data_IF_707331007560
#
_entry.id   IF_707331007560
#
_cell.length_a   1.000
_cell.length_b   1.000
_cell.length_c   1.000
_cell.angle_alpha   90.00
_cell.angle_beta   90.00
_cell.angle_gamma   90.00
#
_symmetry.space_group_name_H-M   'P 1'
#
loop_
_entity.id
_entity.type
_entity.pdbx_description
1 polymer ?
#
# COMPACT_ATOMS: atom_id res chain seq x y z
N UNK A 1 -5.92 68.04 6.76
CA UNK A 1 -5.91 67.14 7.56
C UNK A 1 -6.88 65.38 7.51
N UNK A 2 -6.50 64.66 7.56
CA UNK A 2 -6.46 63.28 7.07
C UNK A 2 -7.86 62.68 7.16
N UNK A 3 -8.36 62.47 5.61
CA UNK A 3 -9.62 61.21 5.63
C UNK A 3 -8.57 60.18 5.62
N UNK A 4 -9.43 59.60 6.59
CA UNK A 4 -9.08 58.32 6.63
C UNK A 4 -9.85 56.72 5.97
N UNK A 5 -10.26 56.78 5.87
CA UNK A 5 -10.89 55.08 4.63
C UNK A 5 -10.34 54.25 5.17
N UNK A 6 -10.64 53.30 6.40
CA UNK A 6 -11.13 52.25 6.76
C UNK A 6 -11.20 51.24 5.74
N UNK A 7 -10.13 50.43 5.29
CA UNK A 7 -10.42 49.29 4.06
C UNK A 7 -11.04 48.31 4.57
N UNK A 8 -11.96 47.80 5.04
CA UNK A 8 -12.23 46.18 5.81
C UNK A 8 -11.37 44.91 4.73
N UNK A 9 -10.54 44.36 5.59
CA UNK A 9 -10.12 43.30 4.80
C UNK A 9 -10.85 42.19 4.61
N UNK A 10 -11.35 41.88 3.40
CA UNK A 10 -12.30 40.93 3.19
C UNK A 10 -11.03 39.34 3.39
N UNK A 11 -11.23 38.67 4.55
CA UNK A 11 -10.44 37.33 4.32
C UNK A 11 -10.66 36.70 3.32
N UNK A 12 -9.18 36.44 2.56
CA UNK A 12 -9.82 36.06 1.36
C UNK A 12 -10.03 33.75 1.90
N UNK A 13 -11.21 33.55 1.35
CA UNK A 13 -11.37 32.30 0.99
C UNK A 13 -10.45 31.53 0.45
N UNK A 14 -9.92 30.10 1.10
CA UNK A 14 -9.40 29.42 0.50
C UNK A 14 -9.71 28.65 -0.26
N UNK A 15 -9.17 28.53 -1.59
CA UNK A 15 -10.10 27.65 -2.56
C UNK A 15 -9.91 26.00 -2.75
N UNK A 16 -11.00 25.67 -2.67
CA UNK A 16 -11.57 24.54 -2.13
C UNK A 16 -10.89 23.68 -3.20
N UNK A 17 -10.15 23.37 -4.22
CA UNK A 17 -10.20 23.03 -5.38
C UNK A 17 -8.47 23.89 -5.88
N UNK A 18 -7.31 23.15 -5.43
CA UNK A 18 -5.98 23.52 -5.88
C UNK A 18 -5.95 22.18 -7.10
N UNK A 19 -5.58 22.35 -8.53
CA UNK A 19 -4.76 21.70 -8.79
C UNK A 19 -3.37 21.75 -9.42
N UNK A 20 -2.58 20.79 -8.71
CA UNK A 20 -1.32 21.28 -8.63
C UNK A 20 -0.81 21.27 -9.84
N UNK A 21 -0.21 21.93 -10.47
CA UNK A 21 0.14 21.89 -11.79
C UNK A 21 1.92 21.40 -12.11
N UNK A 22 2.71 21.07 -10.58
CA UNK A 22 3.37 20.63 -10.66
C UNK A 22 4.96 21.51 -10.64
N UNK A 23 4.85 22.93 -10.46
CA UNK A 23 5.81 24.32 -10.94
C UNK A 23 6.30 24.82 -9.40
N UNK A 24 5.93 24.02 -8.63
CA UNK A 24 6.36 24.45 -7.52
C UNK A 24 7.41 22.93 -6.61
N UNK A 25 8.76 23.83 -6.42
CA UNK A 25 9.62 23.08 -6.39
C UNK A 25 9.44 22.53 -4.55
N UNK A 26 8.92 21.81 -4.52
CA UNK A 26 9.02 20.77 -3.07
C UNK A 26 9.83 20.35 -3.22
N UNK A 27 11.15 20.49 -2.50
CA UNK A 27 12.45 19.67 -2.45
C UNK A 27 12.57 18.90 -2.38
N UNK A 28 12.93 17.42 -2.87
CA UNK A 28 12.45 16.58 -2.59
C UNK A 28 13.38 15.78 -1.43
N UNK A 29 11.74 15.71 -0.55
CA UNK A 29 11.82 14.49 0.25
C UNK A 29 11.91 13.09 -0.50
N UNK A 30 13.49 12.73 -0.48
CA UNK A 30 13.13 11.20 -1.25
C UNK A 30 12.52 10.33 -0.39
N UNK A 31 11.11 10.11 -0.95
CA UNK A 31 10.38 8.56 -0.24
C UNK A 31 11.51 7.58 -0.21
N UNK A 32 12.83 7.75 1.22
CA UNK A 32 13.09 6.60 0.85
C UNK A 32 12.64 4.89 1.36
N UNK A 33 10.85 4.83 1.25
CA UNK A 33 10.11 3.86 1.66
C UNK A 33 9.12 3.73 0.59
N UNK A 34 9.32 4.37 -0.64
CA UNK A 34 7.74 4.64 -1.27
C UNK A 34 7.51 3.50 -2.27
N UNK A 35 9.04 2.54 -2.18
CA UNK A 35 8.71 1.10 -2.98
C UNK A 35 9.31 -0.05 -2.61
N UNK A 36 9.62 -0.44 -1.25
CA UNK A 36 9.90 -1.52 -0.51
C UNK A 36 8.99 -2.85 -0.15
N UNK A 37 9.74 -3.93 0.31
CA UNK A 37 9.27 -4.76 0.70
C UNK A 37 9.58 -5.19 2.10
N UNK A 38 8.47 -5.28 2.71
CA UNK A 38 8.29 -5.28 4.31
C UNK A 38 7.94 -7.06 4.58
N UNK A 39 9.18 -7.64 5.38
CA UNK A 39 8.36 -9.01 5.80
C UNK A 39 7.47 -8.56 6.40
N UNK A 40 7.19 -7.67 7.64
CA UNK A 40 6.24 -7.62 8.27
C UNK A 40 5.38 -5.90 7.82
N UNK A 41 4.27 -6.49 7.95
CA UNK A 41 3.46 -5.22 7.59
C UNK A 41 2.59 -5.19 8.98
N UNK A 42 2.77 -4.25 9.22
CA UNK A 42 2.17 -2.88 10.59
C UNK A 42 1.11 -1.99 10.51
N UNK A 43 1.07 -1.52 9.30
CA UNK A 43 0.67 -0.59 8.85
C UNK A 43 0.13 -0.60 7.32
N UNK A 44 -0.46 0.38 7.28
CA UNK A 44 -1.42 0.63 5.49
C UNK A 44 0.26 1.34 4.40
N UNK A 45 0.86 1.90 5.50
CA UNK A 45 1.96 2.55 4.88
C UNK A 45 3.01 2.17 3.77
N UNK A 46 2.86 0.40 4.82
CA UNK A 46 4.06 -0.72 4.83
C UNK A 46 3.39 -1.02 3.59
N UNK A 47 1.96 -1.76 3.82
CA UNK A 47 1.64 -2.49 2.67
C UNK A 47 1.23 -1.46 1.46
N UNK A 48 1.19 -0.59 1.43
CA UNK A 48 1.12 0.50 -0.10
C UNK A 48 2.39 0.40 -0.54
N UNK A 49 3.89 0.40 0.34
CA UNK A 49 5.07 0.32 -0.09
C UNK A 49 5.33 -1.17 -1.03
N UNK A 50 5.06 -2.53 0.32
CA UNK A 50 4.91 -3.77 -0.79
C UNK A 50 4.26 -3.72 -2.04
N UNK A 51 3.30 -3.50 -1.96
CA UNK A 51 2.62 -3.66 -3.13
C UNK A 51 3.35 -2.79 -4.09
N UNK A 52 3.63 -1.62 -4.45
CA UNK A 52 4.59 -1.40 -5.02
C UNK A 52 5.96 -1.48 -5.90
N UNK A 53 6.77 -1.69 -4.38
CA UNK A 53 7.65 -2.91 -4.51
C UNK A 53 7.44 -3.79 -5.80
N UNK A 54 6.55 -4.63 -5.80
CA UNK A 54 6.01 -5.71 -7.08
C UNK A 54 5.88 -7.04 -5.93
N UNK A 55 5.43 -8.15 -6.90
CA UNK A 55 5.42 -9.07 -6.03
C UNK A 55 6.49 -10.36 -6.48
N UNK A 56 7.65 -9.45 -6.79
CA UNK A 56 8.96 -10.44 -7.25
C UNK A 56 10.30 -10.12 -6.07
N UNK A 57 10.48 -10.97 -5.23
CA UNK A 57 11.52 -10.26 -4.43
C UNK A 57 12.86 -9.97 -4.73
N UNK A 58 13.57 -9.29 -4.40
CA UNK A 58 15.36 -8.34 -4.89
C UNK A 58 16.07 -9.14 -3.99
N UNK A 59 17.48 -9.52 -4.11
CA UNK A 59 17.40 -9.80 -5.54
C UNK A 59 17.08 -11.01 -5.43
N UNK A 60 16.92 -11.60 -7.10
CA UNK A 60 16.76 -13.14 -6.53
C UNK A 60 15.40 -13.49 -8.00
N UNK A 61 14.50 -12.35 -7.44
CA UNK A 61 12.91 -12.43 -8.56
C UNK A 61 12.01 -13.87 -7.83
N UNK A 62 12.30 -13.79 -6.54
CA UNK A 62 11.29 -15.60 -6.01
C UNK A 62 10.28 -14.29 -6.09
N UNK A 63 8.92 -15.43 -6.51
CA UNK A 63 7.96 -14.96 -6.05
C UNK A 63 7.29 -14.76 -4.77
N UNK A 64 6.74 -13.43 -4.75
CA UNK A 64 6.52 -13.34 -3.12
C UNK A 64 4.68 -13.14 -3.31
N UNK A 65 4.16 -13.86 -1.69
CA UNK A 65 2.66 -13.87 -1.43
C UNK A 65 2.64 -13.01 -0.42
N UNK A 66 1.32 -12.77 -0.07
CA UNK A 66 0.79 -12.26 1.13
C UNK A 66 0.21 -13.09 2.42
N UNK A 67 0.50 -12.86 3.78
CA UNK A 67 -0.43 -13.42 4.41
C UNK A 67 -0.90 -12.57 5.26
N UNK A 68 -2.46 -13.34 5.34
CA UNK A 68 -3.56 -12.64 6.56
C UNK A 68 -3.09 -13.13 7.97
N UNK A 69 -3.21 -12.70 8.68
CA UNK A 69 -3.54 -12.97 10.40
C UNK A 69 -3.65 -14.22 10.68
N UNK A 70 -4.75 -14.73 9.76
CA UNK A 70 -5.65 -16.17 9.91
C UNK A 70 -4.93 -17.16 9.21
N UNK A 71 -3.78 -16.47 8.70
CA UNK A 71 -2.84 -17.50 8.16
C UNK A 71 -3.06 -18.13 6.57
N UNK A 72 -3.87 -17.17 6.21
CA UNK A 72 -4.39 -17.60 4.81
C UNK A 72 -3.49 -16.70 3.48
N UNK A 73 -3.02 -17.41 2.58
CA UNK A 73 -2.37 -17.00 1.41
C UNK A 73 -3.38 -15.38 0.14
N UNK A 74 -2.61 -14.92 0.21
CA UNK A 74 -3.08 -13.84 -0.63
C UNK A 74 -2.20 -12.93 -2.23
N UNK A 75 -2.99 -13.41 -3.29
CA UNK A 75 -2.09 -13.08 -4.23
C UNK A 75 -2.37 -11.02 -4.03
N UNK A 76 -0.83 -10.49 -4.85
CA UNK A 76 -0.89 -9.34 -4.72
C UNK A 76 -1.96 -8.55 -5.18
N UNK A 77 -2.03 -8.96 -6.64
CA UNK A 77 -3.54 -8.45 -7.14
C UNK A 77 -4.81 -7.98 -6.42
N UNK A 78 -5.12 -9.63 -5.58
CA UNK A 78 -6.11 -9.66 -4.99
C UNK A 78 -6.40 -8.12 -3.97
N UNK A 79 -5.01 -8.45 -3.80
CA UNK A 79 -4.74 -7.22 -2.30
C UNK A 79 -5.04 -6.12 -3.14
N UNK A 80 -4.43 -5.80 -4.27
CA UNK A 80 -4.39 -3.67 -4.87
C UNK A 80 -5.46 -3.96 -5.44
N UNK A 81 -6.61 -4.74 -5.90
CA UNK A 81 -8.29 -4.84 -6.38
C UNK A 81 -8.60 -4.05 -4.98
N UNK A 82 -8.24 -4.96 -3.70
CA UNK A 82 -9.09 -4.56 -2.37
C UNK A 82 -8.55 -4.03 -1.07
N UNK A 83 -7.57 -3.07 -2.10
CA UNK A 83 -6.54 -2.32 -1.02
C UNK A 83 -7.33 -1.54 0.41
N UNK A 84 -8.32 -0.65 0.06
CA UNK A 84 -8.80 -0.29 0.68
C UNK A 84 -9.50 -0.72 2.15
N UNK A 85 -9.88 -2.24 1.75
CA UNK A 85 -9.92 -3.11 3.09
C UNK A 85 -9.22 -3.54 3.57
N UNK A 86 -7.95 -4.20 3.13
CA UNK A 86 -6.78 -4.35 3.82
C UNK A 86 -6.52 -2.99 4.73
N UNK A 87 -5.93 -2.15 4.03
CA UNK A 87 -5.62 -1.18 5.15
C UNK A 87 -6.58 -0.63 5.96
N UNK A 88 -7.79 -0.77 5.98
CA UNK A 88 -8.75 -0.71 6.72
C UNK A 88 -9.10 -1.56 8.03
N UNK A 89 -8.90 -2.96 7.56
CA UNK A 89 -8.34 -4.25 8.52
C UNK A 89 -7.16 -3.67 9.42
N UNK A 90 -5.71 -3.58 8.44
CA UNK A 90 -4.97 -3.06 9.16
C UNK A 90 -4.96 -1.84 10.29
N UNK A 91 -5.87 -1.16 9.74
CA UNK A 91 -5.75 0.25 10.78
C UNK A 91 -6.58 0.19 12.11
N UNK A 92 -7.93 -0.96 12.27
CA UNK A 92 -8.64 -1.21 12.49
C UNK A 92 -8.45 -1.87 13.27
N UNK A 93 -7.19 -2.85 13.28
CA UNK A 93 -7.21 -4.06 13.98
C UNK A 93 -8.08 -5.35 14.03
N UNK A 94 -9.48 -5.16 12.71
CA UNK A 94 -10.09 -6.43 12.75
C UNK A 94 -9.76 -7.25 12.03
N UNK A 95 -9.87 -8.51 11.76
CA UNK A 95 -9.50 -9.27 10.89
C UNK A 95 -10.47 -9.85 10.21
N UNK A 96 -11.28 -8.89 9.15
CA UNK A 96 -12.52 -9.88 8.07
C UNK A 96 -11.72 -11.00 7.25
N UNK A 97 -10.57 -11.65 7.48
CA UNK A 97 -10.01 -12.06 5.89
C UNK A 97 -8.71 -11.36 5.35
N UNK A 98 -8.31 -9.34 5.62
CA UNK A 98 -7.82 -9.05 4.80
C UNK A 98 -6.84 -8.17 5.73
N UNK A 99 -6.85 -8.44 6.89
CA UNK A 99 -5.60 -7.92 7.62
C UNK A 99 -3.92 -8.45 7.36
N UNK A 100 -3.31 -7.96 6.36
CA UNK A 100 -2.09 -8.86 5.98
C UNK A 100 -1.24 -8.37 6.93
N UNK A 101 -0.49 -9.19 7.59
CA UNK A 101 0.77 -8.89 8.28
C UNK A 101 2.01 -9.90 8.24
N UNK A 102 2.00 -10.55 6.98
CA UNK A 102 3.49 -10.73 6.48
C UNK A 102 3.30 -10.73 5.16
N UNK A 103 4.79 -10.68 4.47
CA UNK A 103 5.29 -10.51 3.21
C UNK A 103 5.94 -11.92 2.99
N UNK A 104 5.88 -12.66 2.49
CA UNK A 104 6.92 -13.90 1.68
C UNK A 104 6.94 -14.92 0.69
N UNK A 105 8.03 -15.74 0.38
CA UNK A 105 8.07 -16.44 -0.69
C UNK A 105 7.56 -17.76 -0.14
N UNK A 106 7.19 -18.24 -1.26
CA UNK A 106 6.24 -19.69 -1.61
C UNK A 106 7.38 -21.02 -2.14
N UNK A 107 7.78 -21.56 -0.86
CA UNK A 107 9.53 -22.16 -1.58
C UNK A 107 8.77 -23.40 -2.23
N UNK A 108 8.12 -24.49 -1.90
CA UNK A 108 8.16 -25.45 -2.78
C UNK A 108 6.74 -26.15 -2.55
N UNK A 109 5.54 -25.56 -1.89
CA UNK A 109 4.17 -25.56 -1.61
C UNK A 109 3.02 -25.30 -3.37
N UNK A 110 3.13 -26.70 -3.61
CA UNK A 110 1.99 -26.34 -4.97
C UNK A 110 0.33 -26.83 -4.54
N UNK A 111 0.28 -27.05 -3.37
CA UNK A 111 -1.11 -27.05 -2.66
C UNK A 111 -1.48 -25.85 -2.15
N UNK A 112 -0.83 -24.61 -2.15
CA UNK A 112 -0.65 -23.20 -1.72
C UNK A 112 -1.84 -22.34 -2.26
N UNK A 113 -3.21 -21.51 -2.00
CA UNK A 113 -4.38 -21.10 -2.80
C UNK A 113 -4.40 -19.60 -2.42
N UNK A 114 -4.88 -18.96 -2.94
CA UNK A 114 -5.37 -17.31 -2.29
C UNK A 114 -6.36 -17.86 -2.04
N UNK A 115 -6.81 -17.10 -0.79
CA UNK A 115 -7.97 -17.39 -0.30
C UNK A 115 -9.32 -16.79 -0.73
N UNK A 116 -9.24 -15.09 -1.50
CA UNK A 116 -10.15 -14.83 -2.28
C UNK A 116 -10.43 -15.31 -3.61
N UNK A 117 -9.32 -15.74 -4.75
CA UNK A 117 -9.54 -16.31 -5.91
C UNK A 117 -9.65 -17.88 -6.41
N UNK A 118 -9.17 -18.30 -5.01
CA UNK A 118 -8.90 -20.03 -4.88
C UNK A 118 -8.20 -19.99 -6.23
N UNK A 119 -7.28 -19.24 -6.74
CA UNK A 119 -6.00 -20.05 -7.48
C UNK A 119 -5.13 -20.05 -6.60
N UNK A 120 -4.13 -20.98 -7.74
CA UNK A 120 -2.59 -21.60 -6.88
C UNK A 120 -1.72 -20.22 -6.73
N UNK A 121 -0.89 -20.59 -6.13
CA UNK A 121 0.35 -19.07 -5.29
C UNK A 121 1.20 -19.87 -5.88
N UNK A 122 1.95 -18.87 -6.46
CA UNK A 122 3.33 -19.83 -7.28
C UNK A 122 4.14 -20.19 -6.60
N UNK A 123 4.91 -20.76 -7.03
CA UNK A 123 6.01 -21.83 -5.84
C UNK A 123 7.42 -21.70 -6.46
N UNK A 124 8.75 -21.33 -5.81
CA UNK A 124 9.61 -20.85 -6.27
C UNK A 124 10.08 -21.83 -6.80
N UNK A 125 10.48 -23.12 -6.18
CA UNK A 125 10.62 -24.05 -6.62
C UNK A 125 9.40 -25.90 -6.84
N UNK A 126 8.72 -25.29 -6.98
CA UNK A 126 7.57 -25.95 -7.47
C UNK A 126 7.53 -26.89 -8.28
N UNK A 127 7.19 -28.37 -8.57
CA UNK A 127 6.78 -29.01 -9.38
C UNK A 127 5.45 -28.62 -10.03
N UNK A 128 5.55 -28.91 -11.50
CA UNK A 128 5.12 -28.27 -12.77
C UNK A 128 4.03 -29.32 -12.80
#
# INVERSE_FOLDING_TARGET
MNSGSETLKVQGRKPDHVYDDGSASFGSLERHDYAKHYREIQNGRQLRATLRAGQFAWPGGYPLYLVTRSGDGLHFDCVKENFYQAVWDIRNGTDTGWKVELTTTNYECNHLTCAHCNKPIEAAYGEQ
#
